data_IF_922786193781
#
_entry.id   IF_922786193781
#
_cell.length_a   1.000
_cell.length_b   1.000
_cell.length_c   1.000
_cell.angle_alpha   90.00
_cell.angle_beta   90.00
_cell.angle_gamma   90.00
#
_symmetry.space_group_name_H-M   'P 1'
#
loop_
_entity.id
_entity.type
_entity.pdbx_description
1 polymer ?
#
# COMPACT_ATOMS: atom_id res chain seq x y z
N UNK A 1 -24.26 60.63 -6.28
CA UNK A 1 -23.00 60.41 -5.78
C UNK A 1 -22.04 60.94 -6.27
N UNK A 2 -21.34 61.29 -4.98
CA UNK A 2 -19.99 62.26 -5.12
C UNK A 2 -18.93 61.40 -5.66
N UNK A 3 -18.11 62.16 -6.47
CA UNK A 3 -16.76 61.85 -6.80
C UNK A 3 -15.85 60.75 -6.03
N UNK A 4 -15.78 61.13 -4.43
CA UNK A 4 -14.95 60.58 -3.00
C UNK A 4 -15.95 59.43 -3.09
N UNK A 5 -17.78 59.32 -3.15
CA UNK A 5 -18.06 57.89 -2.59
C UNK A 5 -17.59 56.82 -3.99
N UNK A 6 -17.48 57.12 -5.03
CA UNK A 6 -17.01 56.20 -6.04
C UNK A 6 -15.80 55.72 -5.58
N UNK A 7 -14.82 56.90 -5.49
CA UNK A 7 -13.83 56.01 -4.55
C UNK A 7 -13.12 55.31 -4.24
N UNK A 8 -13.83 55.64 -3.03
CA UNK A 8 -14.39 54.57 -1.53
C UNK A 8 -14.64 53.38 -1.52
N UNK A 9 -15.68 53.11 -2.82
CA UNK A 9 -16.29 51.73 -3.35
C UNK A 9 -15.26 50.86 -4.13
N UNK A 10 -14.40 52.22 -4.90
CA UNK A 10 -13.66 51.03 -5.42
C UNK A 10 -12.58 50.26 -4.60
N UNK A 11 -11.99 51.19 -3.38
CA UNK A 11 -10.83 50.83 -2.63
C UNK A 11 -11.25 49.45 -1.93
N UNK A 12 -12.83 49.51 -1.18
CA UNK A 12 -13.38 48.43 -0.95
C UNK A 12 -13.44 47.50 -1.58
N UNK A 13 -13.72 47.57 -2.79
CA UNK A 13 -13.72 46.61 -3.71
C UNK A 13 -12.40 46.09 -4.16
N UNK A 14 -11.59 46.15 -4.26
CA UNK A 14 -10.56 46.04 -4.66
C UNK A 14 -9.66 45.16 -3.31
N UNK A 15 -9.95 46.32 -1.86
CA UNK A 15 -9.52 45.44 -0.54
C UNK A 15 -9.84 44.16 -0.65
N UNK A 16 -11.62 43.62 -0.45
CA UNK A 16 -12.34 42.61 -0.98
C UNK A 16 -11.99 41.68 -1.54
N UNK A 17 -11.53 42.26 -3.29
CA UNK A 17 -10.71 41.33 -4.29
C UNK A 17 -9.46 40.51 -3.31
N UNK A 18 -8.44 41.36 -3.22
CA UNK A 18 -7.16 40.83 -2.34
C UNK A 18 -7.47 39.82 -1.23
N UNK A 19 -8.28 40.35 -0.58
CA UNK A 19 -9.02 39.18 0.56
C UNK A 19 -9.54 37.84 0.27
N UNK A 20 -10.12 37.92 -0.97
CA UNK A 20 -10.57 36.88 -1.54
C UNK A 20 -10.15 35.51 -2.10
N UNK A 21 -8.51 36.48 -2.78
CA UNK A 21 -7.58 35.88 -3.69
C UNK A 21 -6.47 35.45 -2.57
N UNK A 22 -6.04 36.02 -1.34
CA UNK A 22 -5.40 35.27 -0.51
C UNK A 22 -6.04 34.35 0.22
N UNK A 23 -7.20 34.39 0.70
CA UNK A 23 -8.19 33.13 1.07
C UNK A 23 -8.20 32.08 0.06
N UNK A 24 -8.04 32.19 -1.26
CA UNK A 24 -8.21 30.85 -2.10
C UNK A 24 -6.92 30.48 -2.19
N UNK A 25 -6.00 31.07 -2.21
CA UNK A 25 -4.04 30.55 -2.10
C UNK A 25 -4.26 30.14 -0.85
N UNK A 26 -4.67 30.73 -0.15
CA UNK A 26 -4.38 29.77 1.39
C UNK A 26 -5.00 28.60 1.69
N UNK A 27 -6.62 28.37 0.90
CA UNK A 27 -7.02 27.30 0.63
C UNK A 27 -6.37 26.04 0.20
N UNK A 28 -5.57 26.46 -1.51
CA UNK A 28 -5.14 25.55 -2.09
C UNK A 28 -3.70 25.20 -1.31
N UNK A 29 -2.98 25.70 -0.62
CA UNK A 29 -1.51 25.79 0.20
C UNK A 29 -2.24 24.89 1.29
N UNK A 30 -3.16 25.02 2.04
CA UNK A 30 -3.85 24.01 3.07
C UNK A 30 -4.06 22.39 2.16
N UNK A 31 -4.54 22.50 1.43
CA UNK A 31 -5.09 21.37 0.57
C UNK A 31 -3.77 20.34 0.09
N UNK A 32 -2.90 21.16 -0.44
CA UNK A 32 -1.59 20.90 -0.61
C UNK A 32 -0.69 20.19 0.30
N UNK A 33 -0.66 20.92 1.80
CA UNK A 33 -0.31 20.42 2.67
C UNK A 33 -0.77 18.74 3.02
N UNK A 34 -2.23 18.83 3.75
CA UNK A 34 -3.03 17.87 3.87
C UNK A 34 -2.27 16.50 3.21
N UNK A 35 -2.40 16.19 1.95
CA UNK A 35 -2.22 15.55 0.51
C UNK A 35 -0.92 15.07 0.84
N UNK A 36 0.30 15.84 1.18
CA UNK A 36 1.68 15.87 1.68
C UNK A 36 1.76 14.68 2.60
N UNK A 37 1.17 15.27 3.78
CA UNK A 37 0.96 14.88 4.73
C UNK A 37 0.53 13.05 4.83
N UNK A 38 -0.73 13.34 4.61
CA UNK A 38 -1.22 11.86 3.69
C UNK A 38 -0.38 10.83 3.23
N UNK A 39 0.31 11.15 1.83
CA UNK A 39 0.80 10.61 1.80
C UNK A 39 2.13 10.01 2.04
N UNK A 40 3.22 10.85 3.10
CA UNK A 40 3.86 10.65 3.86
C UNK A 40 3.43 9.19 4.05
N UNK A 41 2.45 9.93 5.03
CA UNK A 41 1.90 8.57 6.29
C UNK A 41 1.58 7.57 5.80
N UNK A 42 1.03 7.00 4.87
CA UNK A 42 0.65 6.24 4.14
C UNK A 42 2.01 5.44 3.05
N UNK A 43 2.99 6.21 3.41
CA UNK A 43 4.41 6.02 2.53
C UNK A 43 4.66 5.17 3.41
N UNK A 44 5.27 5.75 5.06
CA UNK A 44 5.32 5.44 6.11
C UNK A 44 5.10 4.04 6.73
N UNK A 45 3.62 3.88 6.49
CA UNK A 45 2.99 2.75 7.00
C UNK A 45 3.66 1.48 5.94
N UNK A 46 2.97 1.46 4.71
CA UNK A 46 3.72 0.75 3.61
C UNK A 46 5.48 0.30 4.06
N UNK A 47 6.05 1.03 3.97
CA UNK A 47 7.30 0.63 4.16
C UNK A 47 7.74 0.07 5.59
N UNK A 48 7.08 0.51 6.74
CA UNK A 48 7.10 -0.55 7.99
C UNK A 48 6.88 -1.76 7.72
N UNK A 49 5.92 -1.73 7.23
CA UNK A 49 5.00 -3.51 7.21
C UNK A 49 6.09 -4.16 6.09
N UNK A 50 6.52 -3.66 5.11
CA UNK A 50 7.15 -4.68 4.41
C UNK A 50 8.69 -4.32 4.66
N UNK A 51 8.92 -3.88 5.43
CA UNK A 51 10.66 -4.31 6.43
C UNK A 51 10.11 -5.09 7.04
N UNK A 52 8.98 -5.52 7.98
CA UNK A 52 8.81 -6.76 9.00
C UNK A 52 8.18 -7.52 8.25
N UNK A 53 7.38 -7.71 7.02
CA UNK A 53 7.49 -8.93 6.16
C UNK A 53 8.86 -9.63 5.41
N UNK A 54 9.32 -8.80 5.18
CA UNK A 54 11.18 -8.51 4.34
C UNK A 54 11.65 -9.74 5.41
N UNK A 55 11.79 -9.18 6.97
CA UNK A 55 12.48 -9.64 7.82
C UNK A 55 11.83 -11.15 8.09
N UNK A 56 10.43 -11.46 8.01
CA UNK A 56 10.13 -12.72 8.41
C UNK A 56 10.20 -13.78 7.52
N UNK A 57 9.97 -12.89 6.30
CA UNK A 57 10.34 -13.98 4.93
C UNK A 57 11.72 -14.44 4.91
N UNK A 58 12.79 -13.60 5.56
CA UNK A 58 14.40 -13.65 5.51
C UNK A 58 13.81 -15.23 6.53
N UNK A 59 13.72 -15.27 7.69
CA UNK A 59 13.27 -16.16 8.59
C UNK A 59 12.92 -16.91 7.75
N UNK A 60 11.95 -17.35 7.16
CA UNK A 60 11.72 -18.75 6.77
C UNK A 60 12.33 -19.28 5.83
N UNK A 61 12.99 -18.53 5.25
CA UNK A 61 14.37 -18.92 4.12
C UNK A 61 15.35 -19.82 4.97
N UNK A 62 15.73 -19.17 6.07
CA UNK A 62 16.90 -19.56 6.96
C UNK A 62 16.33 -20.95 7.74
N UNK A 63 14.93 -20.78 7.93
CA UNK A 63 14.39 -21.79 8.58
C UNK A 63 14.58 -22.92 8.25
N UNK A 64 15.85 -24.37 8.88
CA UNK A 64 16.27 -25.25 8.70
C UNK A 64 15.27 -26.55 9.30
N UNK A 65 13.81 -26.45 9.96
CA UNK A 65 13.53 -27.27 10.13
C UNK A 65 11.56 -26.93 9.70
N UNK A 66 11.21 -27.28 9.86
CA UNK A 66 9.06 -27.54 9.35
C UNK A 66 8.60 -26.67 10.29
N UNK A 67 8.92 -27.16 11.69
CA UNK A 67 8.10 -26.17 12.55
C UNK A 67 8.82 -24.66 12.81
N UNK A 68 9.98 -24.63 12.26
CA UNK A 68 10.38 -23.15 12.20
C UNK A 68 9.83 -22.61 11.13
N UNK A 69 9.79 -22.96 9.57
CA UNK A 69 8.76 -22.81 9.02
C UNK A 69 7.15 -22.31 8.80
N UNK A 70 6.62 -23.02 9.64
CA UNK A 70 5.41 -22.92 10.07
C UNK A 70 5.36 -21.72 11.03
N UNK A 71 6.05 -21.20 11.61
CA UNK A 71 5.78 -20.58 12.84
C UNK A 71 5.84 -19.31 12.07
N UNK A 72 7.10 -19.43 10.97
CA UNK A 72 7.56 -17.91 10.37
C UNK A 72 6.45 -17.42 9.00
N UNK A 73 5.31 -18.62 9.13
CA UNK A 73 4.60 -18.80 7.77
C UNK A 73 3.09 -17.92 9.10
N UNK A 74 3.17 -17.82 9.96
CA UNK A 74 2.05 -17.47 10.89
C UNK A 74 2.67 -15.87 10.94
N UNK A 75 4.07 -15.56 10.58
CA UNK A 75 4.27 -14.48 11.28
C UNK A 75 3.85 -13.68 9.73
N UNK A 76 4.36 -13.97 8.67
CA UNK A 76 4.29 -13.83 7.30
C UNK A 76 3.00 -13.11 7.15
N UNK A 77 1.59 -14.09 7.43
CA UNK A 77 0.64 -14.05 7.64
C UNK A 77 -0.15 -12.88 8.38
N UNK A 78 0.42 -12.44 9.27
CA UNK A 78 -0.12 -11.54 9.98
C UNK A 78 0.36 -10.36 9.86
N UNK A 79 2.02 -10.05 9.02
CA UNK A 79 2.18 -8.93 7.83
C UNK A 79 1.69 -8.90 7.11
N UNK A 80 0.80 -9.91 6.22
CA UNK A 80 0.11 -9.66 4.89
C UNK A 80 -1.45 -8.85 5.92
N UNK A 81 -1.94 -9.52 6.89
CA UNK A 81 -3.02 -8.83 7.75
C UNK A 81 -3.00 -7.30 7.38
N UNK A 82 -1.70 -6.73 8.42
CA UNK A 82 -1.33 -5.53 8.63
C UNK A 82 -0.96 -4.73 6.88
N UNK A 83 -0.52 -5.19 6.18
CA UNK A 83 -0.38 -4.47 4.60
C UNK A 83 -1.61 -4.59 4.30
N UNK A 84 -2.13 -5.25 4.22
CA UNK A 84 -4.01 -4.95 3.10
C UNK A 84 -4.85 -4.51 4.75
N UNK A 85 -4.44 -3.98 6.04
CA UNK A 85 -5.31 -3.35 6.53
C UNK A 85 -5.18 -1.73 6.41
N UNK A 86 -3.73 -1.66 5.89
CA UNK A 86 -2.82 -0.67 5.24
C UNK A 86 -3.40 -0.34 3.83
N UNK A 87 -3.70 -0.98 3.55
CA UNK A 87 -3.98 -0.75 2.28
C UNK A 87 -5.76 -0.82 1.71
N UNK A 88 -6.56 -1.14 2.37
CA UNK A 88 -8.13 -0.95 2.89
C UNK A 88 -8.33 0.57 3.34
N UNK A 89 -7.19 0.97 4.58
CA UNK A 89 -7.40 2.32 5.16
C UNK A 89 -7.41 3.49 3.69
N UNK A 90 -5.86 3.23 2.99
CA UNK A 90 -5.37 4.06 2.01
C UNK A 90 -6.50 3.77 0.92
N UNK A 91 -6.66 3.10 0.61
CA UNK A 91 -7.86 3.40 -0.69
C UNK A 91 -8.88 3.79 -0.28
N UNK A 92 -9.57 3.64 0.98
CA UNK A 92 -10.79 4.45 1.52
C UNK A 92 -10.74 5.95 2.09
N UNK A 93 -9.86 6.24 2.32
CA UNK A 93 -9.20 7.67 2.76
C UNK A 93 -8.44 8.52 1.57
N UNK A 94 -8.05 7.87 0.72
CA UNK A 94 -7.42 8.53 -0.43
C UNK A 94 -8.90 8.90 -1.41
N UNK A 95 -9.47 8.43 -1.46
CA UNK A 95 -11.30 8.34 -2.22
C UNK A 95 -11.82 9.88 -2.13
N UNK A 96 -11.51 9.77 -0.21
CA UNK A 96 -11.81 11.52 0.40
C UNK A 96 -11.09 12.66 -0.04
N UNK A 97 -10.25 12.36 0.05
CA UNK A 97 -8.63 13.64 0.39
C UNK A 97 -7.79 13.51 -0.40
N UNK A 98 -8.28 12.47 -1.35
CA UNK A 98 -7.35 12.61 -2.67
C UNK A 98 -8.15 11.96 -4.01
N UNK A 99 -9.17 12.75 -4.39
CA UNK A 99 -10.26 11.72 -5.40
C UNK A 99 -9.58 12.41 -6.63
N UNK A 100 -8.98 13.11 -6.83
CA UNK A 100 -8.68 13.41 -8.22
C UNK A 100 -7.09 12.20 -8.69
N UNK A 101 -6.67 11.80 -7.48
CA UNK A 101 -5.93 10.37 -7.81
C UNK A 101 -6.30 8.83 -8.27
N UNK A 102 -7.57 9.18 -7.35
CA UNK A 102 -8.19 7.62 -6.99
C UNK A 102 -8.85 7.52 -8.30
N UNK A 103 -9.45 8.71 -8.75
CA UNK A 103 -10.39 8.70 -10.29
C UNK A 103 -9.39 7.68 -11.68
N UNK A 104 -8.44 8.18 -11.62
CA UNK A 104 -7.81 7.87 -13.10
C UNK A 104 -7.10 6.17 -12.99
N UNK A 105 -8.45 5.03 -12.72
CA UNK A 105 -8.12 3.62 -12.78
C UNK A 105 -7.22 3.03 -11.78
N UNK A 106 -7.42 3.44 -10.67
CA UNK A 106 -6.52 2.69 -9.64
C UNK A 106 -7.84 1.61 -9.07
N UNK A 107 -7.34 0.05 -9.69
CA UNK A 107 -7.67 -0.98 -8.96
C UNK A 107 -8.29 -0.86 -7.47
N UNK A 108 -9.36 -0.21 -7.13
CA UNK A 108 -9.89 0.10 -5.59
C UNK A 108 -9.86 -1.42 -4.99
N UNK A 109 -9.82 -2.73 -5.69
CA UNK A 109 -9.79 -4.07 -4.87
C UNK A 109 -8.53 -4.78 -4.59
N UNK A 110 -7.14 -3.93 -4.41
CA UNK A 110 -6.25 -4.68 -3.80
C UNK A 110 -5.88 -5.04 -3.18
N UNK A 111 -6.91 -4.73 -1.67
CA UNK A 111 -6.58 -5.02 -0.56
C UNK A 111 -7.80 -6.42 -0.65
N UNK A 112 -8.15 -6.85 -1.23
CA UNK A 112 -9.21 -7.36 -1.29
C UNK A 112 -8.31 -8.95 -1.79
N UNK A 113 -7.42 -8.89 -2.95
CA UNK A 113 -6.49 -9.55 -3.62
C UNK A 113 -5.44 -10.48 -2.00
N UNK A 114 -5.06 -9.14 -1.06
CA UNK A 114 -4.22 -9.61 -0.10
C UNK A 114 -5.22 -10.20 0.96
N UNK A 115 -6.55 -9.91 1.16
CA UNK A 115 -7.37 -11.07 1.75
C UNK A 115 -7.61 -12.25 0.75
N UNK A 116 -7.65 -12.70 -0.24
CA UNK A 116 -7.78 -13.74 -0.42
C UNK A 116 -6.63 -14.79 -0.10
N UNK A 117 -5.49 -14.11 -0.73
CA UNK A 117 -3.93 -14.89 -0.25
C UNK A 117 -4.01 -15.37 0.95
N UNK A 118 -3.70 -14.27 2.18
CA UNK A 118 -4.07 -14.59 3.20
C UNK A 118 -5.40 -15.77 3.57
N UNK A 119 -6.51 -15.70 2.62
CA UNK A 119 -7.53 -16.79 2.97
C UNK A 119 -7.28 -18.83 2.65
N UNK A 120 -6.50 -18.18 1.69
CA UNK A 120 -5.89 -19.31 1.11
C UNK A 120 -4.71 -19.82 1.58
N UNK A 121 -3.77 -19.32 1.51
CA UNK A 121 -2.40 -19.51 2.97
C UNK A 121 -3.06 -20.22 4.32
N UNK A 122 -3.47 -19.47 4.96
CA UNK A 122 -4.48 -19.97 6.20
C UNK A 122 -5.21 -21.10 5.83
N UNK A 123 -6.25 -21.34 4.87
CA UNK A 123 -7.26 -21.94 5.77
C UNK A 123 -7.85 -22.91 4.39
N UNK A 124 -7.26 -22.22 3.13
CA UNK A 124 -7.06 -23.03 1.51
C UNK A 124 -8.64 -22.20 1.38
N UNK A 125 -9.38 -23.10 0.27
CA UNK A 125 -10.74 -22.46 -0.20
C UNK A 125 -10.86 -23.38 -1.72
N UNK A 126 -11.53 -22.65 -2.05
CA UNK A 126 -12.14 -23.15 -3.69
C UNK A 126 -12.13 -21.51 -4.58
N UNK A 127 -11.17 -21.94 -5.33
CA UNK A 127 -11.24 -20.55 -6.47
C UNK A 127 -11.17 -21.25 -7.73
N UNK A 128 -12.02 -20.93 -8.79
CA UNK A 128 -12.60 -21.33 -9.87
C UNK A 128 -12.81 -22.84 -9.77
N UNK A 129 -13.30 -23.74 -9.18
CA UNK A 129 -13.49 -25.21 -8.85
C UNK A 129 -12.02 -25.54 -8.57
N UNK A 130 -11.39 -25.16 -8.26
CA UNK A 130 -10.13 -25.91 -7.91
C UNK A 130 -9.91 -25.97 -6.47
N UNK A 131 -10.12 -27.01 -5.20
CA UNK A 131 -9.86 -27.04 -3.89
C UNK A 131 -8.31 -26.59 -3.69
N UNK A 132 -8.37 -26.09 -3.16
CA UNK A 132 -6.77 -25.38 -2.47
C UNK A 132 -6.60 -25.51 -1.03
N UNK A 133 -5.71 -26.46 -0.35
CA UNK A 133 -5.49 -26.55 0.70
C UNK A 133 -4.84 -25.56 1.47
N UNK A 134 -5.51 -25.21 2.70
CA UNK A 134 -4.11 -24.10 3.71
C UNK A 134 -2.61 -25.21 3.66
N UNK A 135 -1.74 -23.76 3.43
CA UNK A 135 0.17 -24.26 3.79
C UNK A 135 -0.12 -25.33 5.13
N UNK A 136 -0.81 -25.81 5.85
CA UNK A 136 -0.67 -25.95 7.19
C UNK A 136 -1.51 -27.75 7.20
N UNK A 137 -2.26 -27.99 6.25
CA UNK A 137 -3.16 -28.75 6.24
C UNK A 137 -2.41 -30.43 6.31
N UNK A 138 -1.31 -30.72 6.30
CA UNK A 138 -0.82 -31.98 6.43
C UNK A 138 0.18 -31.64 7.29
N UNK A 139 0.21 -30.79 7.46
CA UNK A 139 1.88 -30.29 8.75
C UNK A 139 2.94 -30.21 8.07
N UNK A 140 2.98 -30.06 6.68
CA UNK A 140 4.62 -29.51 6.24
C UNK A 140 4.22 -28.49 5.04
N UNK A 141 5.58 -27.57 5.23
CA UNK A 141 5.04 -26.89 3.60
C UNK A 141 6.01 -27.54 2.62
N UNK A 142 5.19 -27.45 1.21
CA UNK A 142 5.36 -28.38 0.25
C UNK A 142 6.72 -27.41 -0.44
N UNK A 143 7.31 -28.37 -1.37
CA UNK A 143 8.60 -26.92 -2.31
C UNK A 143 7.20 -26.13 -3.28
N UNK A 144 6.59 -26.91 -3.75
CA UNK A 144 5.59 -25.78 -4.34
C UNK A 144 4.72 -24.09 -3.67
N UNK A 145 4.32 -24.66 -2.39
CA UNK A 145 4.32 -24.05 -1.29
C UNK A 145 5.91 -22.75 -0.83
N UNK A 146 6.16 -23.46 -0.41
CA UNK A 146 7.72 -22.94 -0.35
C UNK A 146 8.20 -21.59 -1.62
N UNK A 147 7.84 -22.30 -2.35
CA UNK A 147 8.33 -21.49 -4.14
C UNK A 147 6.88 -19.94 -4.11
N UNK A 148 5.86 -20.10 -3.44
CA UNK A 148 4.83 -18.51 -3.44
C UNK A 148 5.70 -18.26 -2.59
N UNK A 149 6.16 -18.59 -1.52
CA UNK A 149 6.52 -17.53 0.21
C UNK A 149 8.24 -16.92 -0.83
N UNK A 150 8.49 -17.91 -1.89
CA UNK A 150 10.26 -16.99 -2.17
C UNK A 150 9.86 -15.92 -3.17
N UNK A 151 8.75 -16.19 -4.17
CA UNK A 151 8.28 -15.39 -4.78
C UNK A 151 7.62 -13.77 -3.91
N UNK A 152 7.07 -14.19 -3.21
CA UNK A 152 6.50 -12.85 -1.80
C UNK A 152 7.90 -11.95 -1.66
N UNK A 153 8.14 -12.87 -1.19
CA UNK A 153 10.29 -12.46 -0.57
C UNK A 153 10.53 -11.85 -1.81
N UNK A 154 10.87 -12.19 -3.05
CA UNK A 154 11.37 -11.90 -3.76
C UNK A 154 10.80 -10.06 -4.29
N UNK A 155 9.45 -10.11 -4.50
CA UNK A 155 8.67 -8.83 -4.67
C UNK A 155 8.70 -7.76 -3.72
N UNK A 156 8.56 -8.24 -2.46
CA UNK A 156 8.43 -7.55 -1.34
C UNK A 156 10.09 -6.73 -1.27
N UNK A 157 11.47 -7.71 -1.34
CA UNK A 157 12.82 -7.15 -1.69
C UNK A 157 13.12 -5.84 -2.04
N UNK A 158 12.40 -6.25 -3.73
CA UNK A 158 12.18 -5.73 -4.98
C UNK A 158 11.16 -3.92 -4.83
N UNK A 159 9.97 -4.15 -4.21
CA UNK A 159 8.85 -2.86 -3.75
C UNK A 159 9.63 -2.20 -2.65
N UNK A 160 10.26 -2.63 -1.71
CA UNK A 160 10.21 -2.21 -0.19
C UNK A 160 12.30 -0.94 -0.98
N UNK A 161 13.10 -1.87 -1.93
CA UNK A 161 14.08 -0.93 -2.22
C UNK A 161 13.60 -0.29 -3.15
N UNK A 162 12.53 -0.53 -4.51
CA UNK A 162 12.15 0.74 -5.05
C UNK A 162 11.68 1.73 -4.23
N UNK A 163 11.04 1.74 -2.93
CA UNK A 163 10.69 2.85 -2.11
C UNK A 163 11.02 4.04 -2.05
N UNK A 164 12.23 3.33 -1.43
CA UNK A 164 13.36 4.45 -1.05
C UNK A 164 14.69 4.66 -1.86
N UNK A 165 15.14 5.98 -1.12
CA UNK A 165 16.51 6.08 -2.15
C UNK A 165 17.26 6.79 -1.12
N UNK A 166 18.50 6.80 -0.72
CA UNK A 166 19.63 7.36 -0.05
C UNK A 166 19.49 8.73 -0.13
N UNK A 167 19.55 9.70 1.17
CA UNK A 167 19.29 11.08 0.73
C UNK A 167 20.92 11.35 0.17
N UNK A 168 21.12 12.74 -0.35
CA UNK A 168 22.21 13.40 -0.24
C UNK A 168 23.48 12.91 0.59
N UNK A 169 23.47 12.81 1.47
CA UNK A 169 24.73 12.50 2.57
C UNK A 169 24.62 11.00 3.13
N UNK A 170 23.90 10.02 2.36
CA UNK A 170 23.59 8.22 3.02
C UNK A 170 22.98 8.26 4.29
N UNK A 171 22.46 9.36 5.11
CA UNK A 171 21.92 9.26 6.30
C UNK A 171 20.40 9.01 6.92
N UNK A 172 20.03 9.68 5.52
CA UNK A 172 18.13 9.33 5.45
C UNK A 172 17.81 8.69 4.38
N UNK A 173 16.78 8.41 4.04
CA UNK A 173 15.86 7.91 2.94
C UNK A 173 14.90 8.96 2.37
N UNK A 174 14.92 9.28 1.21
CA UNK A 174 13.55 9.68 0.37
C UNK A 174 12.69 8.72 -0.32
N UNK A 175 11.13 8.65 -0.05
CA UNK A 175 10.36 8.46 -0.97
C UNK A 175 10.55 8.58 -2.52
N UNK A 176 10.36 7.88 -3.22
CA UNK A 176 10.75 7.97 -4.57
C UNK A 176 9.67 7.39 -5.31
N UNK A 177 8.75 6.64 -4.67
CA UNK A 177 7.26 6.16 -5.26
C UNK A 177 6.18 6.54 -4.83
N UNK A 178 5.27 7.03 -5.03
CA UNK A 178 4.18 7.55 -4.87
C UNK A 178 3.31 6.57 -3.61
N UNK A 179 2.06 6.68 -2.52
CA UNK A 179 1.70 5.77 -2.43
C UNK A 179 0.79 4.93 -3.07
N UNK A 180 -0.15 5.46 -4.00
CA UNK A 180 -1.04 5.01 -4.90
C UNK A 180 0.08 4.22 -5.35
N UNK A 181 0.99 4.30 -6.24
CA UNK A 181 2.06 3.62 -6.82
C UNK A 181 2.65 2.27 -6.54
N UNK A 182 2.60 2.15 -4.78
CA UNK A 182 2.65 1.28 -4.24
C UNK A 182 1.89 0.69 -3.91
N UNK A 183 0.87 0.90 -3.42
CA UNK A 183 -0.53 0.32 -3.69
C UNK A 183 -1.06 -0.10 -4.79
N UNK A 184 -0.74 -0.22 -6.27
CA UNK A 184 -0.71 -0.92 -6.76
C UNK A 184 0.11 -1.99 -7.33
N UNK A 185 1.50 -1.93 -7.07
CA UNK A 185 1.91 -2.90 -6.84
C UNK A 185 2.03 -3.98 -5.86
N UNK A 186 1.55 -3.61 -4.77
CA UNK A 186 0.81 -4.83 -4.03
C UNK A 186 -0.05 -5.34 -4.69
N UNK A 187 -0.87 -4.94 -5.13
CA UNK A 187 -2.00 -5.11 -5.76
C UNK A 187 -2.01 -6.14 -6.86
N UNK A 188 -1.05 -5.74 -7.68
CA UNK A 188 0.05 -6.62 -9.09
C UNK A 188 0.66 -8.15 -8.41
N UNK A 189 1.23 -7.74 -7.19
CA UNK A 189 2.03 -8.71 -6.67
C UNK A 189 1.10 -9.94 -6.04
N UNK A 190 0.06 -9.04 -5.22
CA UNK A 190 -1.08 -10.05 -4.46
C UNK A 190 -2.09 -11.38 -5.55
N UNK A 191 -2.07 -10.55 -7.02
CA UNK A 191 -2.79 -11.05 -8.09
C UNK A 191 -1.99 -12.14 -8.83
N UNK A 192 -0.51 -12.25 -8.87
CA UNK A 192 0.44 -13.23 -9.11
C UNK A 192 0.44 -14.11 -8.10
N UNK A 193 0.15 -13.73 -7.10
CA UNK A 193 0.52 -14.76 -5.86
C UNK A 193 -0.89 -15.45 -5.67
N UNK A 194 -1.81 -15.15 -6.36
CA UNK A 194 -3.15 -16.02 -6.18
C UNK A 194 -3.00 -16.92 -7.44
N UNK A 195 -2.63 -16.14 -8.53
CA UNK A 195 -2.37 -17.05 -10.15
C UNK A 195 -1.73 -18.07 -9.59
N UNK A 196 -0.16 -18.18 -8.83
CA UNK A 196 0.59 -19.03 -8.38
C UNK A 196 -0.76 -19.77 -7.35
N UNK A 197 -0.77 -19.66 -6.50
CA UNK A 197 -1.72 -20.69 -5.56
C UNK A 197 -2.88 -21.75 -6.50
N UNK A 198 -3.41 -20.67 -7.26
CA UNK A 198 -4.28 -21.60 -8.05
C UNK A 198 -3.56 -22.74 -9.25
N UNK A 199 -2.40 -22.43 -9.73
CA UNK A 199 -1.93 -23.21 -10.43
C UNK A 199 -1.07 -24.37 -10.05
N UNK A 200 -0.47 -24.40 -8.57
CA UNK A 200 -0.40 -25.29 -7.99
C UNK A 200 -0.88 -26.13 -7.64
N UNK A 201 -2.48 -26.13 -7.04
CA UNK A 201 -3.73 -26.65 -6.86
C UNK A 201 -4.07 -27.74 -8.02
N UNK A 202 -3.63 -27.03 -9.54
CA UNK A 202 -4.33 -27.84 -10.78
C UNK A 202 -3.44 -28.80 -11.18
N UNK A 203 -2.33 -29.33 -10.76
CA UNK A 203 -1.52 -30.19 -10.87
C UNK A 203 -1.85 -31.53 -9.96
#
# INVERSE_FOLDING_TARGET
MTGKGKIRLYIAAAIAFVCLAGWIALLYVQKAQEEKGWEHEFLTRYHAALNDMASDLEHFEEAETFEGQLSCLEAITNDLVQLKAHMEMHINLAGISMPEKTASGVDMAGWREAESVIGLVNRGGTVDSCQIASFQADGAISEEEAAVIQLLKAETDRLYGDMTVPDENGMNYKYVLSSIEVYQRLTAIFQDMKAQLIRINRK
#
